data_IF_830244476014
#
_entry.id   IF_830244476014
#
_cell.length_a   1.000
_cell.length_b   1.000
_cell.length_c   1.000
_cell.angle_alpha   90.00
_cell.angle_beta   90.00
_cell.angle_gamma   90.00
#
_symmetry.space_group_name_H-M   'P 1'
#
loop_
_entity.id
_entity.type
_entity.pdbx_description
1 polymer ?
#
# COMPACT_ATOMS: atom_id res chain seq x y z
N UNK A 1 21.75 -6.96 3.78
CA UNK A 1 21.05 -5.87 2.99
C UNK A 1 22.44 -4.69 2.50
N UNK A 2 21.91 -4.26 1.26
CA UNK A 2 23.20 -3.38 0.67
C UNK A 2 22.69 -2.16 0.40
N UNK A 3 23.67 -1.23 -0.15
CA UNK A 3 22.90 0.09 -0.27
C UNK A 3 21.99 -0.19 -1.37
N UNK A 4 22.26 -1.07 -2.19
CA UNK A 4 21.45 -0.88 -3.85
C UNK A 4 20.40 -1.70 -3.17
N UNK A 5 20.43 -2.82 -2.72
CA UNK A 5 19.31 -3.99 -2.32
C UNK A 5 18.59 -3.10 -1.64
N UNK A 6 18.72 -1.90 -0.88
CA UNK A 6 17.66 -0.98 -0.15
C UNK A 6 17.25 0.18 -1.25
N UNK A 7 17.38 0.48 -2.36
CA UNK A 7 16.82 1.06 -3.55
C UNK A 7 16.36 0.47 -4.33
N UNK A 8 16.31 -1.22 -4.48
CA UNK A 8 15.38 -1.27 -4.99
C UNK A 8 14.02 -1.87 -4.33
N UNK A 9 13.88 -2.08 -3.16
CA UNK A 9 12.95 -2.38 -2.15
C UNK A 9 12.61 -0.87 -1.98
N UNK A 10 12.86 0.04 -2.14
CA UNK A 10 12.16 1.57 -2.14
C UNK A 10 11.64 1.89 -3.19
N UNK A 11 11.93 1.48 -4.47
CA UNK A 11 11.59 1.67 -5.89
C UNK A 11 10.45 0.35 -5.80
N UNK A 12 10.76 -0.33 -5.26
CA UNK A 12 8.94 -1.16 -4.86
C UNK A 12 8.20 -0.97 -4.58
N UNK A 13 8.34 -0.48 -3.22
CA UNK A 13 7.77 0.42 -2.30
C UNK A 13 6.72 1.62 -2.82
N UNK A 14 7.23 2.10 -3.97
CA UNK A 14 7.19 3.89 -4.52
C UNK A 14 5.97 2.90 -5.67
N UNK A 15 6.49 1.95 -6.61
CA UNK A 15 5.38 1.25 -7.39
C UNK A 15 4.09 0.85 -6.63
N UNK A 16 4.18 0.28 -5.45
CA UNK A 16 2.96 0.12 -4.96
C UNK A 16 2.27 0.82 -4.16
N UNK A 17 2.68 1.99 -3.98
CA UNK A 17 2.37 3.30 -3.35
C UNK A 17 1.62 4.61 -5.09
N UNK A 18 2.12 4.18 -5.80
CA UNK A 18 1.54 4.57 -7.36
C UNK A 18 -0.32 3.46 -7.27
N UNK A 19 -0.05 2.31 -7.37
CA UNK A 19 -1.01 1.45 -7.40
C UNK A 19 -1.93 1.80 -6.37
N UNK A 20 -2.15 2.14 -5.15
CA UNK A 20 -2.59 2.33 -4.06
C UNK A 20 -3.43 3.52 -3.99
N UNK A 21 -2.55 4.89 -5.06
CA UNK A 21 -2.90 6.08 -4.90
C UNK A 21 -4.12 5.86 -6.88
N UNK A 22 -3.83 4.83 -7.57
CA UNK A 22 -5.00 4.81 -8.26
C UNK A 22 -6.33 4.21 -7.81
N UNK A 23 -6.11 2.96 -7.16
CA UNK A 23 -7.33 2.84 -6.49
C UNK A 23 -8.02 3.29 -5.65
N UNK A 24 -7.28 4.28 -4.61
CA UNK A 24 -7.82 5.74 -4.18
C UNK A 24 -8.52 6.58 -4.60
N UNK A 25 -8.05 6.97 -6.38
CA UNK A 25 -9.13 7.72 -7.52
C UNK A 25 -10.03 7.46 -7.44
N UNK A 26 -10.18 6.06 -8.00
CA UNK A 26 -11.33 5.25 -8.36
C UNK A 26 -12.32 4.65 -7.25
N UNK A 27 -11.98 4.54 -6.27
CA UNK A 27 -12.98 4.86 -5.09
C UNK A 27 -13.82 6.60 -4.94
N UNK A 28 -12.99 7.26 -4.98
CA UNK A 28 -13.48 8.62 -4.86
C UNK A 28 -14.30 9.05 -6.25
N UNK A 29 -13.68 8.26 -7.88
CA UNK A 29 -14.58 8.51 -8.52
C UNK A 29 -15.99 7.70 -8.53
N UNK A 30 -16.11 6.56 -7.53
CA UNK A 30 -17.38 6.10 -7.54
C UNK A 30 -18.26 7.16 -6.64
N UNK A 31 -17.53 7.45 -5.29
CA UNK A 31 -19.13 8.60 -4.66
C UNK A 31 -19.67 9.73 -5.54
N UNK A 32 -18.82 9.85 -6.40
CA UNK A 32 -18.75 11.42 -6.94
C UNK A 32 -20.17 11.18 -7.92
N UNK A 33 -20.44 9.99 -8.58
CA UNK A 33 -21.49 9.45 -9.65
C UNK A 33 -23.23 9.79 -8.82
N UNK A 34 -23.52 11.02 -8.81
CA UNK A 34 -25.00 10.78 -8.10
C UNK A 34 -26.04 10.60 -8.49
N UNK A 35 -27.20 10.33 -8.08
CA UNK A 35 -28.67 10.03 -7.85
C UNK A 35 -29.47 10.24 -8.83
N UNK A 36 -29.70 9.04 -9.75
CA UNK A 36 -30.32 8.75 -10.89
C UNK A 36 -30.21 6.95 -10.90
N UNK A 37 -29.72 6.06 -10.11
CA UNK A 37 -29.06 4.65 -10.59
C UNK A 37 -30.30 4.05 -9.66
N UNK A 38 -30.48 2.62 -10.75
CA UNK A 38 -31.42 1.88 -10.31
C UNK A 38 -30.66 0.85 -8.91
N UNK A 39 -31.75 0.06 -8.03
CA UNK A 39 -30.69 -0.16 -6.84
C UNK A 39 -30.04 -1.35 -7.28
N UNK A 40 -29.93 -2.24 -8.68
CA UNK A 40 -28.88 -2.96 -8.94
C UNK A 40 -27.34 -2.20 -9.16
N UNK A 41 -27.66 -0.76 -9.78
CA UNK A 41 -26.64 -0.13 -10.19
C UNK A 41 -26.07 0.20 -8.77
N UNK A 42 -26.45 0.36 -7.76
CA UNK A 42 -26.41 0.75 -6.31
C UNK A 42 -24.98 -0.13 -5.52
N UNK A 43 -26.03 -1.59 -5.71
CA UNK A 43 -25.68 -2.65 -5.24
C UNK A 43 -24.39 -3.15 -6.19
N UNK A 44 -24.35 -3.15 -7.25
CA UNK A 44 -22.66 -2.92 -8.00
C UNK A 44 -21.75 -2.16 -7.76
N UNK A 45 -21.76 -0.72 -7.39
CA UNK A 45 -21.08 0.14 -7.18
C UNK A 45 -20.54 -0.17 -5.72
N UNK A 46 -21.17 -0.32 -4.75
CA UNK A 46 -21.50 -0.95 -3.55
C UNK A 46 -19.84 -2.26 -3.30
N UNK A 47 -20.28 -3.27 -4.23
CA UNK A 47 -19.75 -4.12 -4.52
C UNK A 47 -18.49 -4.13 -4.70
N UNK A 48 -18.01 -3.59 -6.17
CA UNK A 48 -17.01 -2.39 -6.52
C UNK A 48 -16.33 -1.67 -5.82
N UNK A 49 -16.48 -0.89 -4.53
CA UNK A 49 -16.16 -0.12 -3.52
C UNK A 49 -15.22 -1.47 -2.40
N UNK A 50 -15.91 -2.44 -2.73
CA UNK A 50 -15.90 -3.17 -1.30
C UNK A 50 -14.41 -4.21 -1.68
N UNK A 51 -14.14 -4.22 -3.05
CA UNK A 51 -13.34 -4.95 -3.78
C UNK A 51 -11.93 -4.07 -3.99
N UNK A 52 -11.98 -2.72 -4.40
CA UNK A 52 -11.32 -1.35 -3.77
C UNK A 52 -10.19 -1.48 -2.63
N UNK A 53 -11.82 -1.84 -1.60
CA UNK A 53 -10.96 -1.42 -0.70
C UNK A 53 -10.08 -2.24 0.06
N UNK A 54 -10.86 -4.09 -0.61
CA UNK A 54 -9.61 -5.48 0.10
C UNK A 54 -8.94 -5.17 -0.89
N UNK A 55 -8.24 -4.40 -2.52
CA UNK A 55 -7.09 -4.77 -2.66
C UNK A 55 -6.74 -3.28 -2.38
N UNK A 56 -6.80 -2.66 -1.28
CA UNK A 56 -5.77 -1.54 -1.21
C UNK A 56 -5.17 -2.02 0.04
N UNK A 57 -6.15 -2.55 0.98
CA UNK A 57 -6.09 -3.57 2.21
C UNK A 57 -4.77 -5.10 2.00
N UNK A 58 -4.78 -5.31 0.74
CA UNK A 58 -3.96 -6.27 0.39
C UNK A 58 -2.56 -5.89 0.01
N UNK A 59 -2.50 -4.78 -0.65
CA UNK A 59 -1.18 -3.91 -1.36
C UNK A 59 -0.37 -3.73 0.01
N UNK A 60 -0.81 -3.33 0.99
CA UNK A 60 -0.46 -3.13 1.82
C UNK A 60 0.20 -3.74 3.09
N UNK A 61 -0.96 -4.94 3.05
CA UNK A 61 -0.56 -5.73 4.11
C UNK A 61 0.35 -6.99 3.31
N UNK A 62 0.64 -7.16 1.90
CA UNK A 62 1.03 -8.46 1.49
C UNK A 62 2.27 -8.05 0.96
N UNK A 63 2.33 -6.55 0.35
CA UNK A 63 3.92 -5.81 -0.38
C UNK A 63 4.37 -4.98 0.70
N UNK A 64 3.47 -4.09 1.10
CA UNK A 64 4.50 -2.85 1.19
C UNK A 64 4.95 -2.92 2.78
N UNK A 65 4.00 -3.52 3.53
CA UNK A 65 4.11 -3.98 5.18
C UNK A 65 5.72 -4.60 5.29
N UNK A 66 5.64 -6.12 4.34
CA UNK A 66 7.06 -6.60 4.21
C UNK A 66 8.01 -5.61 4.11
N UNK A 67 8.27 -4.74 2.81
CA UNK A 67 9.10 -3.82 2.74
C UNK A 67 9.54 -3.09 3.79
N UNK A 68 8.78 -2.80 4.52
CA UNK A 68 8.81 -1.44 5.21
C UNK A 68 9.59 -2.57 6.71
N UNK A 69 9.38 -3.42 7.26
CA UNK A 69 9.39 -4.34 8.03
C UNK A 69 11.09 -4.82 7.65
N UNK A 70 11.53 -5.29 6.85
CA UNK A 70 12.80 -5.50 6.14
C UNK A 70 13.53 -4.40 6.36
N UNK A 71 13.40 -3.08 5.96
CA UNK A 71 13.72 -1.96 5.85
C UNK A 71 13.94 -1.42 7.20
N UNK A 72 13.38 -1.64 8.24
CA UNK A 72 13.18 -1.85 10.35
C UNK A 72 14.42 -2.27 10.48
N UNK A 73 14.06 -3.66 10.05
CA UNK A 73 15.09 -4.53 10.69
C UNK A 73 16.66 -4.08 10.23
N UNK A 74 16.51 -4.23 9.04
CA UNK A 74 18.68 -3.36 8.35
C UNK A 74 18.75 -2.22 9.28
N UNK A 75 17.73 -1.15 9.49
CA UNK A 75 18.22 0.15 10.18
C UNK A 75 18.92 -0.12 11.69
N UNK A 76 18.09 -1.08 12.33
CA UNK A 76 18.22 -1.51 13.31
C UNK A 76 19.14 -2.66 13.82
N UNK A 77 19.40 -3.30 13.07
CA UNK A 77 20.94 -4.12 12.74
C UNK A 77 22.25 -3.00 12.68
N UNK A 78 21.57 -1.64 12.40
CA UNK A 78 23.06 -0.78 12.18
C UNK A 78 23.29 0.39 12.99
N UNK A 79 21.98 0.30 13.70
CA UNK A 79 22.16 0.90 14.79
C UNK A 79 22.82 0.40 16.30
N UNK A 80 22.77 -0.98 16.44
CA UNK A 80 23.20 -1.53 17.52
C UNK A 80 24.48 -1.47 17.76
N UNK A 81 25.53 -1.69 16.42
CA UNK A 81 26.63 -1.25 17.17
C UNK A 81 27.14 -0.42 17.65
N UNK A 82 26.66 0.76 17.63
CA UNK A 82 27.40 2.07 18.91
C UNK A 82 27.04 1.46 20.43
N UNK A 83 26.37 0.92 20.78
CA UNK A 83 26.70 0.34 22.53
C UNK A 83 27.27 -0.50 22.71
N UNK A 84 27.88 -1.09 22.23
CA UNK A 84 28.75 -2.66 22.55
C UNK A 84 30.42 -2.26 22.80
N UNK A 85 30.75 -1.07 22.40
CA UNK A 85 32.01 -0.77 23.31
C UNK A 85 32.06 0.10 24.51
N UNK A 86 31.92 -0.35 25.40
CA UNK A 86 32.29 -0.30 26.46
C UNK A 86 32.66 -0.39 27.69
#
# INVERSE_FOLDING_TARGET
MTKEEVKEKLREFEGYLEREMELKEELLSLKLRGNKATEQEVLDKLAHHDDLVAEIERIREENMLPILDELMKFIASKTVDVDTVL
#
